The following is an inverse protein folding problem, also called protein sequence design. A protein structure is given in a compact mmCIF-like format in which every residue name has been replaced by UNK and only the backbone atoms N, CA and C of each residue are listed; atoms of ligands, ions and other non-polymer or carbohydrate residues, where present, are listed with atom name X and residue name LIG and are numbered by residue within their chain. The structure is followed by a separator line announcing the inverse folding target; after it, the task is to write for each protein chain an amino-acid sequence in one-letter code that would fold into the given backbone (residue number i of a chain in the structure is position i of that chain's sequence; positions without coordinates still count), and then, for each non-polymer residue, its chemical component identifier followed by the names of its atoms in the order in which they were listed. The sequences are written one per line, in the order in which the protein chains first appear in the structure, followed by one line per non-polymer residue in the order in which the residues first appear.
data_IF_217470282050
#
_entry.id   IF_217470282050
#
_cell.length_a   1.000
_cell.length_b   1.000
_cell.length_c   1.000
_cell.angle_alpha   90.00
_cell.angle_beta   90.00
_cell.angle_gamma   90.00
#
_symmetry.space_group_name_H-M   'P 1'
#
loop_
_entity.id
_entity.type
_entity.pdbx_description
1 polymer ?
#
# COMPACT_ATOMS: atom_id res chain seq x y z
N UNK A 1 -32.62 40.42 -34.99
CA UNK A 1 -30.88 40.79 -35.34
C UNK A 1 -30.36 39.14 -34.66
N UNK A 2 -30.21 38.53 -35.48
CA UNK A 2 -30.09 36.86 -34.91
C UNK A 2 -29.98 35.80 -36.16
N UNK A 3 -28.05 36.67 -36.95
CA UNK A 3 -27.87 35.50 -37.86
C UNK A 3 -26.09 35.29 -37.60
N UNK A 4 -25.71 36.47 -36.51
CA UNK A 4 -24.10 36.54 -36.14
C UNK A 4 -23.89 35.36 -35.70
N UNK A 5 -24.67 34.34 -34.47
CA UNK A 5 -24.49 33.55 -33.62
C UNK A 5 -24.20 31.94 -34.05
N UNK A 6 -24.22 31.76 -35.17
CA UNK A 6 -24.14 30.07 -35.90
C UNK A 6 -22.79 30.43 -36.59
N UNK A 7 -22.35 31.41 -36.91
CA UNK A 7 -20.85 31.70 -37.48
C UNK A 7 -19.86 31.17 -36.91
N UNK A 8 -20.05 31.45 -35.15
CA UNK A 8 -18.97 31.09 -34.16
C UNK A 8 -18.68 29.86 -33.62
N UNK A 9 -20.50 29.33 -34.00
CA UNK A 9 -20.23 27.86 -33.57
C UNK A 9 -19.57 27.08 -34.51
N UNK A 10 -19.69 26.87 -35.73
CA UNK A 10 -18.91 26.01 -36.35
C UNK A 10 -17.62 25.86 -36.86
N UNK A 11 -16.82 27.13 -36.23
CA UNK A 11 -15.11 27.35 -36.19
C UNK A 11 -14.80 26.62 -35.33
N UNK A 12 -14.99 25.84 -34.01
CA UNK A 12 -14.95 25.53 -32.76
C UNK A 12 -14.97 23.74 -33.06
N UNK A 13 -16.15 23.72 -34.40
CA UNK A 13 -15.84 22.05 -34.54
C UNK A 13 -14.51 21.84 -35.12
N UNK A 14 -13.61 22.49 -36.34
CA UNK A 14 -12.93 22.19 -37.50
C UNK A 14 -11.65 22.02 -36.95
N UNK A 15 -10.75 22.46 -35.15
CA UNK A 15 -9.93 22.55 -34.85
C UNK A 15 -9.27 20.97 -34.31
N UNK A 16 -10.47 20.13 -33.90
CA UNK A 16 -10.19 18.80 -33.03
C UNK A 16 -9.88 17.25 -34.06
N UNK A 17 -9.28 17.81 -34.77
CA UNK A 17 -8.65 16.38 -36.00
C UNK A 17 -6.95 16.40 -35.86
N UNK A 18 -6.32 16.31 -35.16
CA UNK A 18 -4.92 15.86 -35.33
C UNK A 18 -4.71 14.64 -35.50
N UNK A 19 -4.54 13.75 -36.01
CA UNK A 19 -4.07 12.42 -36.21
C UNK A 19 -2.88 11.67 -35.44
N UNK A 20 -2.63 11.25 -34.34
CA UNK A 20 -1.77 10.30 -33.89
C UNK A 20 -1.21 9.25 -34.46
N UNK A 21 -0.06 9.50 -35.32
CA UNK A 21 0.88 8.55 -36.03
C UNK A 21 1.26 7.60 -34.72
N UNK A 22 1.05 6.32 -34.73
CA UNK A 22 1.59 5.00 -33.85
C UNK A 22 2.89 4.85 -34.61
N UNK A 23 3.68 5.10 -33.86
CA UNK A 23 5.30 4.50 -34.40
C UNK A 23 5.16 3.11 -33.39
N UNK A 24 5.31 2.27 -34.31
CA UNK A 24 6.11 0.76 -33.90
C UNK A 24 6.92 0.41 -33.57
N UNK A 25 7.49 -0.05 -32.53
CA UNK A 25 9.10 0.11 -32.55
C UNK A 25 9.49 -1.23 -32.68
N UNK A 26 9.80 -1.87 -33.18
CA UNK A 26 9.91 -3.46 -33.94
C UNK A 26 11.33 -3.95 -32.43
N UNK A 27 11.37 -4.76 -31.76
CA UNK A 27 12.06 -5.26 -30.97
C UNK A 27 13.41 -6.10 -31.48
N UNK A 28 14.48 -5.45 -31.38
CA UNK A 28 15.71 -6.23 -32.28
C UNK A 28 15.90 -7.21 -31.07
N UNK A 29 15.52 -8.81 -31.54
CA UNK A 29 16.80 -9.72 -31.16
C UNK A 29 17.79 -9.30 -31.02
N UNK A 30 18.24 -9.88 -29.25
CA UNK A 30 20.17 -9.77 -29.23
C UNK A 30 20.41 -11.65 -29.74
N UNK A 31 21.16 -11.55 -29.81
CA UNK A 31 21.99 -13.25 -29.74
C UNK A 31 22.06 -13.71 -28.50
N UNK A 32 22.14 -15.08 -28.72
CA UNK A 32 22.70 -15.44 -27.43
C UNK A 32 23.87 -16.35 -27.64
N UNK A 33 24.52 -16.01 -26.81
CA UNK A 33 26.16 -16.50 -27.10
C UNK A 33 26.32 -17.29 -26.48
N UNK A 34 26.18 -18.10 -26.75
CA UNK A 34 27.15 -19.67 -25.76
C UNK A 34 28.21 -19.65 -25.63
N UNK A 35 29.15 -19.67 -24.33
CA UNK A 35 30.63 -20.11 -24.09
C UNK A 35 30.32 -20.46 -22.65
N UNK A 36 30.50 -21.83 -22.56
CA UNK A 36 30.82 -22.66 -21.21
C UNK A 36 32.25 -22.16 -21.41
N UNK A 37 32.34 -21.56 -19.59
CA UNK A 37 34.01 -21.46 -19.33
C UNK A 37 33.65 -22.04 -18.33
N UNK A 38 34.29 -23.05 -17.35
CA UNK A 38 34.06 -23.22 -15.91
C UNK A 38 35.13 -22.49 -15.04
N UNK A 39 34.74 -22.00 -14.15
CA UNK A 39 35.56 -22.20 -12.97
C UNK A 39 35.46 -21.09 -11.62
N UNK A 40 35.70 -22.17 -10.06
CA UNK A 40 35.25 -21.41 -9.25
C UNK A 40 34.08 -21.20 -8.70
N UNK A 41 33.36 -21.50 -7.04
CA UNK A 41 32.42 -21.13 -6.65
C UNK A 41 32.59 -19.99 -5.96
N UNK A 42 32.02 -18.92 -6.64
CA UNK A 42 32.13 -17.45 -5.78
C UNK A 42 30.98 -18.21 -5.34
N UNK A 43 30.73 -18.29 -3.65
CA UNK A 43 29.25 -18.13 -2.94
C UNK A 43 28.98 -16.46 -3.45
N UNK A 44 28.11 -16.87 -4.16
CA UNK A 44 26.86 -15.36 -4.48
C UNK A 44 26.39 -15.60 -3.79
N UNK A 45 26.15 -14.65 -2.89
CA UNK A 45 25.59 -14.14 -1.82
C UNK A 45 24.24 -13.34 -3.24
N UNK A 46 23.26 -13.70 -3.09
CA UNK A 46 22.69 -13.15 -4.50
C UNK A 46 22.62 -12.02 -3.94
N UNK A 47 22.92 -10.68 -5.54
CA UNK A 47 22.63 -9.69 -4.94
C UNK A 47 20.93 -9.25 -4.71
N UNK A 48 20.55 -8.87 -3.56
CA UNK A 48 19.10 -8.80 -3.57
C UNK A 48 18.89 -8.02 -4.69
N UNK A 49 17.15 -8.85 -5.65
CA UNK A 49 16.70 -8.50 -6.58
C UNK A 49 16.04 -7.06 -6.44
N UNK A 50 15.77 -5.90 -6.77
CA UNK A 50 14.81 -4.70 -6.63
C UNK A 50 13.95 -5.17 -5.95
N UNK A 51 13.70 -5.15 -4.54
CA UNK A 51 12.55 -5.70 -3.93
C UNK A 51 12.42 -6.99 -2.79
N UNK A 52 13.23 -7.48 -3.07
CA UNK A 52 13.94 -9.00 -2.04
C UNK A 52 14.19 -8.52 -0.71
N UNK A 53 13.53 -8.73 0.43
CA UNK A 53 14.21 -8.70 1.68
C UNK A 53 15.11 -8.69 2.35
N UNK A 54 16.10 -7.51 2.95
CA UNK A 54 17.43 -7.48 3.16
C UNK A 54 17.14 -8.06 4.60
N UNK A 55 18.53 -8.43 5.52
CA UNK A 55 18.71 -9.07 6.62
C UNK A 55 18.29 -7.98 7.60
N UNK A 56 17.64 -8.19 8.58
CA UNK A 56 16.91 -7.64 9.65
C UNK A 56 17.79 -6.13 10.55
N UNK A 57 19.00 -6.78 10.80
CA UNK A 57 20.06 -5.86 11.51
C UNK A 57 20.90 -4.94 10.52
N UNK A 58 20.32 -4.88 9.25
CA UNK A 58 20.99 -4.06 8.28
C UNK A 58 19.97 -2.97 8.06
N UNK A 59 18.72 -2.89 8.42
CA UNK A 59 17.32 -2.32 8.38
C UNK A 59 17.16 -1.49 9.72
N UNK A 60 17.31 -2.49 10.92
CA UNK A 60 17.43 -2.15 11.83
C UNK A 60 18.58 -2.35 12.73
N UNK A 61 19.44 -1.09 12.92
CA UNK A 61 20.52 -1.27 13.59
C UNK A 61 20.33 -1.44 15.36
N UNK A 62 21.16 -1.96 16.15
CA UNK A 62 21.02 -2.11 17.32
C UNK A 62 20.81 -0.74 18.09
N UNK A 63 21.30 -0.07 17.59
CA UNK A 63 21.24 1.65 18.20
C UNK A 63 19.72 2.45 18.14
N UNK A 64 18.80 1.40 17.12
CA UNK A 64 17.36 2.17 16.83
C UNK A 64 16.57 1.91 18.26
N UNK A 65 15.86 2.91 18.06
CA UNK A 65 14.77 3.46 18.93
C UNK A 65 13.73 2.23 18.70
N UNK A 66 13.15 1.28 20.19
CA UNK A 66 12.56 0.53 19.85
C UNK A 66 11.43 0.72 20.63
N UNK A 67 9.78 0.77 20.11
CA UNK A 67 8.87 0.91 21.01
C UNK A 67 8.04 -0.70 20.60
N UNK A 68 8.17 -1.28 21.35
CA UNK A 68 6.95 -2.30 21.61
C UNK A 68 5.61 -2.48 21.28
N UNK A 69 4.59 -2.98 20.85
CA UNK A 69 3.59 -3.03 21.21
C UNK A 69 2.98 -4.19 19.94
N UNK A 70 1.63 -4.35 20.00
CA UNK A 70 1.07 -5.28 18.81
C UNK A 70 1.80 -5.09 17.59
N UNK A 71 2.39 -3.99 16.91
CA UNK A 71 3.36 -3.71 16.06
C UNK A 71 4.69 -3.12 16.50
N UNK A 72 5.74 -3.51 16.51
CA UNK A 72 6.71 -2.83 17.06
C UNK A 72 7.35 -1.67 16.01
N UNK A 73 7.50 -0.64 16.45
CA UNK A 73 7.91 0.62 16.08
C UNK A 73 9.40 0.80 15.95
N UNK A 74 10.45 1.01 15.21
CA UNK A 74 11.55 1.21 14.75
C UNK A 74 11.93 2.52 14.52
N UNK A 75 12.72 3.41 15.25
CA UNK A 75 12.82 4.57 14.92
C UNK A 75 14.60 4.41 14.11
N UNK A 76 15.10 4.80 13.22
CA UNK A 76 16.55 4.86 12.63
C UNK A 76 16.97 6.39 12.07
N UNK A 77 17.81 7.02 12.74
CA UNK A 77 17.61 8.43 12.50
C UNK A 77 16.15 9.22 12.39
N UNK A 78 15.97 9.30 10.73
CA UNK A 78 14.64 10.00 10.45
C UNK A 78 13.84 9.09 9.61
N UNK A 79 14.21 7.69 9.78
CA UNK A 79 12.97 6.61 9.38
C UNK A 79 12.39 6.07 10.66
N UNK A 80 11.38 5.89 9.65
CA UNK A 80 10.01 4.82 10.55
C UNK A 80 10.03 3.78 9.99
N UNK A 81 10.33 2.52 10.88
CA UNK A 81 9.65 1.37 10.20
C UNK A 81 8.91 0.59 11.26
N UNK A 82 8.18 -0.46 10.93
CA UNK A 82 6.96 -0.90 11.35
C UNK A 82 7.28 -2.24 11.18
N UNK A 83 7.34 -3.58 12.36
CA UNK A 83 7.37 -4.64 12.05
C UNK A 83 6.14 -5.49 12.76
N UNK A 84 5.26 -6.01 11.56
CA UNK A 84 4.03 -6.68 11.95
C UNK A 84 4.28 -8.23 11.90
N UNK A 85 4.08 -8.88 13.38
CA UNK A 85 3.77 -10.20 13.15
C UNK A 85 2.87 -10.82 11.98
N UNK A 86 3.12 -12.16 11.65
CA UNK A 86 2.76 -12.61 10.86
C UNK A 86 1.40 -12.94 11.36
N UNK A 87 1.12 -13.52 12.73
CA UNK A 87 -0.22 -13.90 13.47
C UNK A 87 -1.35 -12.42 13.02
N UNK A 88 -0.86 -11.42 12.96
CA UNK A 88 -1.57 -10.58 12.35
C UNK A 88 -1.92 -10.06 11.37
N UNK A 89 -1.33 -10.81 9.92
CA UNK A 89 -1.65 -10.63 8.71
C UNK A 89 -3.24 -11.38 8.57
N UNK A 90 -4.10 -10.71 7.47
CA UNK A 90 -5.32 -11.20 7.66
C UNK A 90 -6.62 -10.87 8.47
N UNK A 91 -6.27 -10.57 9.63
CA UNK A 91 -6.81 -10.34 10.90
C UNK A 91 -7.49 -8.77 10.58
N UNK A 92 -8.98 -8.48 11.19
CA UNK A 92 -9.20 -7.05 11.09
C UNK A 92 -8.92 -6.68 12.48
N UNK A 93 -8.72 -5.44 12.41
CA UNK A 93 -7.75 -4.77 13.63
C UNK A 93 -8.95 -3.50 13.66
N UNK A 94 -9.75 -3.00 14.76
CA UNK A 94 -10.45 -1.57 14.95
C UNK A 94 -9.38 -0.67 15.53
N UNK A 95 -9.05 0.60 14.83
CA UNK A 95 -8.06 1.20 14.82
C UNK A 95 -8.59 2.80 15.29
N UNK A 96 -8.20 3.13 16.53
CA UNK A 96 -9.64 4.38 17.20
C UNK A 96 -8.52 5.01 17.26
N UNK A 97 -8.53 6.79 16.90
CA UNK A 97 -8.32 7.59 17.11
C UNK A 97 -8.27 8.60 18.35
N UNK A 98 -7.71 9.07 19.23
CA UNK A 98 -8.52 10.11 20.49
C UNK A 98 -7.26 11.02 20.54
N UNK A 99 -7.53 12.09 21.12
CA UNK A 99 -7.42 13.52 21.61
C UNK A 99 -6.48 13.45 22.93
N UNK A 100 -5.19 13.03 22.46
CA UNK A 100 -4.03 13.20 23.65
C UNK A 100 -4.07 14.71 24.82
N UNK A 101 -4.17 15.68 24.32
CA UNK A 101 -4.39 16.70 24.97
C UNK A 101 -5.66 17.72 24.05
N UNK A 102 -6.37 18.61 24.60
CA UNK A 102 -7.31 19.32 24.14
C UNK A 102 -7.03 20.79 23.83
N UNK A 103 -7.19 21.49 22.58
CA UNK A 103 -6.96 22.96 22.28
C UNK A 103 -7.65 23.98 23.81
N UNK A 104 -7.24 25.11 24.32
CA UNK A 104 -7.61 25.47 25.53
C UNK A 104 -8.84 26.80 25.32
N UNK A 105 -8.96 26.75 24.06
CA UNK A 105 -10.16 28.13 23.24
C UNK A 105 -10.80 27.33 22.38
N UNK A 106 -10.40 26.99 21.56
CA UNK A 106 -11.43 26.27 20.03
C UNK A 106 -11.87 25.00 20.15
N UNK A 107 -12.92 24.80 20.31
CA UNK A 107 -14.00 23.20 20.46
C UNK A 107 -14.81 23.46 19.11
N UNK A 108 -14.63 22.17 18.98
CA UNK A 108 -16.18 22.08 18.10
C UNK A 108 -16.99 21.04 18.72
N UNK A 109 -18.41 21.62 18.77
CA UNK A 109 -19.66 21.34 19.68
C UNK A 109 -19.05 19.89 20.53
N UNK A 110 -19.09 19.73 21.74
CA UNK A 110 -19.24 18.39 22.46
C UNK A 110 -17.96 17.48 22.35
N UNK A 111 -17.24 17.47 21.62
CA UNK A 111 -15.62 17.18 21.39
C UNK A 111 -14.79 17.49 21.69
N UNK A 112 -13.33 17.56 21.58
CA UNK A 112 -12.57 18.27 21.93
C UNK A 112 -11.39 18.44 23.51
N UNK A 113 -11.88 17.53 24.51
CA UNK A 113 -11.28 17.08 25.35
C UNK A 113 -10.88 16.09 25.29
N UNK A 114 -9.45 15.68 26.21
CA UNK A 114 -8.69 14.80 26.23
C UNK A 114 -9.08 13.22 26.39
N UNK A 115 -8.95 12.22 25.61
CA UNK A 115 -9.55 11.08 25.72
C UNK A 115 -10.73 11.03 24.55
N UNK A 116 -11.43 12.15 24.12
CA UNK A 116 -12.61 12.18 23.35
C UNK A 116 -11.75 11.53 21.59
N UNK A 117 -13.26 10.24 21.61
CA UNK A 117 -12.68 9.25 19.92
C UNK A 117 -12.62 11.08 19.05
N UNK A 118 -11.96 10.75 18.34
CA UNK A 118 -12.17 11.63 16.95
C UNK A 118 -12.19 10.44 15.92
N UNK A 119 -11.73 9.85 15.84
CA UNK A 119 -11.88 8.75 14.45
C UNK A 119 -11.75 7.20 15.02
N UNK A 120 -12.56 6.42 13.73
CA UNK A 120 -12.20 4.90 14.27
C UNK A 120 -12.33 4.42 12.44
N UNK A 121 -11.77 3.21 12.61
CA UNK A 121 -11.99 2.80 11.61
C UNK A 121 -11.39 1.24 11.61
N UNK A 122 -11.62 0.09 10.81
CA UNK A 122 -11.00 -1.06 10.70
C UNK A 122 -10.11 -0.74 10.00
N UNK A 123 -9.17 -1.99 9.88
CA UNK A 123 -8.19 -2.01 9.08
C UNK A 123 -7.22 -3.41 8.81
N UNK A 124 -7.31 -3.77 7.70
CA UNK A 124 -6.61 -5.16 7.77
C UNK A 124 -5.16 -5.49 6.72
N UNK A 125 -4.24 -5.76 7.54
CA UNK A 125 -2.61 -6.23 6.76
C UNK A 125 -3.27 -7.42 6.14
N UNK A 126 -2.34 -7.28 4.59
CA UNK A 126 -2.15 -8.22 3.73
C UNK A 126 -1.12 -8.16 2.36
N UNK A 127 -0.36 -9.57 2.64
CA UNK A 127 0.76 -9.27 2.17
C UNK A 127 0.30 -9.95 0.21
N UNK A 128 0.62 -8.42 -0.45
CA UNK A 128 0.95 -7.89 -1.78
C UNK A 128 1.13 -8.72 -2.55
N UNK A 129 1.34 -8.37 -3.94
CA UNK A 129 2.47 -9.04 -5.05
C UNK A 129 3.58 -8.01 -4.90
N UNK A 130 4.81 -8.94 -5.37
CA UNK A 130 5.96 -8.15 -5.60
C UNK A 130 6.89 -7.78 -3.90
N UNK A 131 6.27 -8.27 -2.97
CA UNK A 131 7.04 -8.20 -1.97
C UNK A 131 6.66 -7.07 -1.58
N UNK A 132 5.17 -6.38 -1.41
CA UNK A 132 4.92 -4.90 -0.58
C UNK A 132 4.00 -5.45 0.55
N UNK A 133 3.36 -4.71 1.12
CA UNK A 133 2.67 -5.01 2.42
C UNK A 133 0.98 -3.73 2.28
N UNK A 134 0.20 -4.35 2.30
CA UNK A 134 -1.04 -3.74 1.75
C UNK A 134 -1.94 -3.74 3.11
N UNK A 135 -2.30 -2.18 3.27
CA UNK A 135 -3.46 -1.82 4.29
C UNK A 135 -4.85 -1.46 3.32
N UNK A 136 -5.49 -2.60 3.89
CA UNK A 136 -6.99 -2.30 3.28
C UNK A 136 -8.29 -1.75 4.33
N UNK A 137 -9.05 -0.82 3.87
CA UNK A 137 -9.64 -0.15 5.32
C UNK A 137 -10.88 -1.22 4.52
N UNK A 138 -11.39 -1.50 6.27
CA UNK A 138 -12.37 -2.64 5.74
C UNK A 138 -13.80 -2.43 6.32
N UNK A 139 -14.75 -2.08 5.21
CA UNK A 139 -16.24 -1.68 5.24
C UNK A 139 -16.81 -3.05 5.72
N UNK A 140 -17.60 -3.07 6.78
CA UNK A 140 -18.85 -4.18 6.93
C UNK A 140 -20.32 -3.48 6.81
N UNK A 141 -20.58 -2.27 5.74
CA UNK A 141 -21.99 -1.76 6.14
C UNK A 141 -22.17 -2.97 5.07
N UNK A 142 -22.10 -3.94 4.03
CA UNK A 142 -22.61 -4.69 3.07
C UNK A 142 -21.91 -5.87 3.55
N UNK A 143 -22.84 -6.76 4.87
CA UNK A 143 -21.80 -7.96 4.92
C UNK A 143 -23.42 -8.97 4.40
N UNK A 144 -23.25 -10.37 4.52
CA UNK A 144 -24.17 -11.42 4.32
C UNK A 144 -24.05 -11.04 6.57
N UNK A 145 -24.95 -12.00 6.96
CA UNK A 145 -25.36 -11.86 8.73
C UNK A 145 -24.97 -13.86 8.53
N UNK A 146 -24.95 -14.56 7.47
CA UNK A 146 -24.27 -15.68 7.68
C UNK A 146 -23.43 -16.13 6.68
N UNK A 147 -22.18 -16.73 7.22
CA UNK A 147 -21.24 -16.98 6.28
C UNK A 147 -21.43 -18.04 5.74
N UNK A 148 -22.28 -19.34 6.10
CA UNK A 148 -22.65 -20.51 5.29
C UNK A 148 -23.16 -20.63 4.37
N UNK A 149 -23.90 -19.60 4.05
CA UNK A 149 -24.60 -19.44 2.89
C UNK A 149 -24.00 -18.80 1.65
N UNK A 150 -24.56 -19.57 0.56
CA UNK A 150 -23.73 -18.61 -0.64
C UNK A 150 -23.93 -17.30 -1.33
N UNK A 151 -24.75 -16.97 -0.71
CA UNK A 151 -25.10 -15.07 -0.55
C UNK A 151 -23.57 -14.50 -0.25
N UNK A 152 -23.44 -14.77 1.09
CA UNK A 152 -22.02 -14.64 1.68
C UNK A 152 -21.06 -14.39 0.88
N UNK A 153 -20.82 -15.52 0.03
CA UNK A 153 -19.26 -15.67 -1.04
C UNK A 153 -19.54 -14.45 -2.32
N UNK A 154 -20.98 -14.20 -2.23
CA UNK A 154 -21.15 -13.62 -3.71
C UNK A 154 -21.35 -11.65 -3.16
N UNK A 155 -21.68 -11.68 -2.00
CA UNK A 155 -21.45 -10.15 -0.90
C UNK A 155 -19.92 -10.32 -0.73
N UNK A 156 -19.07 -11.16 -0.54
CA UNK A 156 -17.57 -10.86 -0.37
C UNK A 156 -16.93 -10.81 -1.71
N UNK A 157 -17.21 -10.98 -2.92
CA UNK A 157 -16.69 -10.75 -4.25
C UNK A 157 -17.39 -9.65 -5.16
N UNK A 158 -18.41 -8.93 -4.86
CA UNK A 158 -19.26 -8.22 -4.87
C UNK A 158 -18.07 -6.86 -4.74
N UNK A 159 -18.09 -7.10 -3.10
CA UNK A 159 -17.54 -6.26 -2.43
C UNK A 159 -15.95 -6.02 -2.43
N UNK A 160 -15.34 -5.18 -2.79
CA UNK A 160 -13.75 -5.21 -2.67
C UNK A 160 -13.26 -4.38 -1.62
N UNK A 161 -12.86 -4.68 -1.00
CA UNK A 161 -12.11 -3.01 0.21
C UNK A 161 -11.03 -2.36 -0.01
N UNK A 162 -11.19 -1.33 -0.06
CA UNK A 162 -10.07 -0.30 -0.67
C UNK A 162 -8.50 -0.86 -0.29
N UNK A 163 -7.83 -0.45 -1.10
CA UNK A 163 -6.29 -0.28 -0.39
C UNK A 163 -6.22 1.11 0.05
N UNK A 164 -6.00 1.12 1.18
CA UNK A 164 -5.49 2.42 2.22
C UNK A 164 -3.90 2.89 2.04
N UNK A 165 -3.14 2.15 2.04
CA UNK A 165 -1.65 2.09 1.44
C UNK A 165 -1.21 1.04 1.39
N UNK A 166 0.37 1.16 0.95
CA UNK A 166 1.06 0.21 0.72
C UNK A 166 2.32 0.57 0.72
N UNK A 167 3.09 -0.31 1.68
CA UNK A 167 4.39 -0.34 2.43
C UNK A 167 5.15 -1.13 1.50
N UNK A 168 6.50 -0.92 1.36
CA UNK A 168 7.17 -2.19 0.84
C UNK A 168 8.30 -2.53 1.70
N UNK A 169 8.00 -3.96 1.66
CA UNK A 169 8.31 -5.23 3.02
C UNK A 169 10.19 -5.32 2.79
N UNK A 170 10.59 -4.42 3.67
CA UNK A 170 12.33 -4.07 3.83
C UNK A 170 13.13 -5.13 4.52
N UNK A 171 12.54 -5.93 5.28
CA UNK A 171 13.31 -7.25 5.89
C UNK A 171 12.21 -7.82 6.59
N UNK A 172 12.90 -9.21 6.87
CA UNK A 172 12.41 -10.32 7.48
C UNK A 172 12.24 -9.92 9.05
N UNK A 173 11.52 -10.15 10.05
CA UNK A 173 11.84 -10.50 11.50
C UNK A 173 13.03 -11.06 12.04
N UNK A 174 13.48 -10.74 13.54
CA UNK A 174 15.03 -11.47 13.50
C UNK A 174 14.31 -13.05 13.72
N UNK A 175 13.33 -13.09 14.42
CA UNK A 175 12.83 -14.57 14.13
C UNK A 175 11.96 -15.22 12.78
N UNK A 176 12.04 -14.65 11.52
CA UNK A 176 11.13 -14.84 10.51
C UNK A 176 10.18 -15.18 10.75
N UNK A 177 9.17 -14.95 12.04
CA UNK A 177 7.59 -14.62 12.31
C UNK A 177 6.95 -13.14 11.17
N UNK A 178 7.18 -12.83 11.37
CA UNK A 178 6.45 -11.13 10.59
C UNK A 178 7.81 -10.73 9.37
N UNK A 179 7.37 -9.30 9.06
CA UNK A 179 8.06 -8.30 7.94
C UNK A 179 8.16 -7.04 8.56
#
# INVERSE_FOLDING_TARGET
MTIIKYRSLLVVLVTFIVPLTIFAQKKKKLPISDTATKAVPVVIVPSPKPGAPRPFSEIIPDTALVCKGAINIYKTADKWFFELPDSLLGRDMLIVSRIIKGAADTRFVSEGYAGDQINEGIIRFEKGINGKLFIRSISYSVMSKDSSRPMFQSVMNSNVQPIAATFDIKALSKDSTGV
#
